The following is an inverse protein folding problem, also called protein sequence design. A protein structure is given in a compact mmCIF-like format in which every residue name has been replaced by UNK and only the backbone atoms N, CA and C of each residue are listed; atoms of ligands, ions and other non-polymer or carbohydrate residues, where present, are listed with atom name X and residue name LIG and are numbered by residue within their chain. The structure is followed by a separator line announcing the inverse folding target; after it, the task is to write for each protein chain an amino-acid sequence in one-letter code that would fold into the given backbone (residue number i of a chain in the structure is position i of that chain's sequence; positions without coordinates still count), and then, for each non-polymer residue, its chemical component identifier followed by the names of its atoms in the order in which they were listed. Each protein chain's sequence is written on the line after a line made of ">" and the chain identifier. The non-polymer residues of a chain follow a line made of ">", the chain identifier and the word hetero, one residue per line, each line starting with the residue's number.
data_IF_960516217414
#
_entry.id   IF_960516217414
#
_cell.length_a   1.000
_cell.length_b   1.000
_cell.length_c   1.000
_cell.angle_alpha   90.00
_cell.angle_beta   90.00
_cell.angle_gamma   90.00
#
_symmetry.space_group_name_H-M   'P 1'
#
loop_
_entity.id
_entity.type
_entity.pdbx_description
1 polymer ?
#
# COMPACT_ATOMS: atom_id res chain seq x y z
N UNK A 1 -0.68 3.87 15.05
CA UNK A 1 -0.94 2.96 14.15
C UNK A 1 -2.17 2.37 14.85
N UNK A 2 -2.46 1.54 15.53
CA UNK A 2 -3.69 1.07 16.30
C UNK A 2 -4.88 1.99 16.28
N UNK A 3 -4.89 2.97 16.33
CA UNK A 3 -6.09 4.35 16.41
C UNK A 3 -6.19 4.55 14.91
N UNK A 4 -5.33 4.83 13.93
CA UNK A 4 -5.29 4.55 12.56
C UNK A 4 -6.44 3.40 12.02
N UNK A 5 -5.72 2.33 12.52
CA UNK A 5 -6.82 1.12 12.10
C UNK A 5 -7.64 1.33 12.75
N UNK A 6 -8.21 1.73 13.85
CA UNK A 6 -9.70 1.52 14.26
C UNK A 6 -10.76 2.75 13.33
N UNK A 7 -10.07 4.44 12.99
CA UNK A 7 -10.50 5.14 11.73
C UNK A 7 -10.42 4.21 10.50
N UNK A 8 -10.14 3.40 9.84
CA UNK A 8 -10.30 3.26 9.14
C UNK A 8 -11.29 1.69 9.26
N UNK A 9 -11.54 0.93 10.51
CA UNK A 9 -12.22 -0.21 10.69
C UNK A 9 -11.07 -1.66 10.71
N UNK A 10 -10.25 -1.36 10.28
CA UNK A 10 -8.69 -2.54 9.86
C UNK A 10 -8.35 -3.01 11.38
N UNK A 11 -7.98 -4.38 11.06
CA UNK A 11 -6.98 -4.68 12.79
C UNK A 11 -5.87 -4.75 11.81
N UNK A 12 -4.43 -4.56 13.35
CA UNK A 12 -3.50 -4.28 12.87
C UNK A 12 -2.46 -5.30 13.62
N UNK A 13 -1.64 -5.84 12.72
CA UNK A 13 -0.84 -6.85 13.29
C UNK A 13 0.47 -6.02 13.51
N UNK A 14 1.29 -6.00 14.29
CA UNK A 14 2.71 -5.41 14.39
C UNK A 14 3.78 -6.57 14.75
N UNK A 15 4.25 -7.03 13.69
CA UNK A 15 6.03 -7.87 13.65
C UNK A 15 7.04 -6.84 14.40
N UNK A 16 7.50 -7.84 15.39
CA UNK A 16 8.73 -7.70 16.18
C UNK A 16 9.41 -7.27 15.17
N UNK A 17 10.50 -6.14 14.37
CA UNK A 17 11.42 -5.89 13.46
C UNK A 17 11.38 -4.59 14.20
N UNK A 18 12.39 -3.97 14.64
CA UNK A 18 12.97 -2.52 15.02
C UNK A 18 13.30 -1.98 13.53
N UNK A 19 12.77 -0.37 13.90
CA UNK A 19 13.09 0.90 12.63
C UNK A 19 14.28 0.80 12.42
N UNK A 20 14.34 0.21 10.97
CA UNK A 20 16.36 0.95 10.28
C UNK A 20 16.77 -0.83 10.85
N UNK A 21 16.33 -1.53 11.30
CA UNK A 21 17.34 -3.21 11.38
C UNK A 21 16.19 -4.53 10.72
N UNK A 22 15.35 -4.59 9.96
CA UNK A 22 14.69 -5.08 9.31
C UNK A 22 15.80 -5.70 8.68
N UNK A 23 15.77 -7.02 8.67
CA UNK A 23 16.52 -8.09 7.43
C UNK A 23 15.68 -9.18 6.85
N UNK A 24 16.12 -9.32 5.47
CA UNK A 24 15.34 -10.07 4.77
C UNK A 24 15.78 -11.90 4.85
N UNK A 25 15.64 -11.94 6.18
CA UNK A 25 15.89 -13.38 6.83
C UNK A 25 15.25 -14.38 6.38
N UNK A 26 15.44 -15.94 6.49
CA UNK A 26 14.10 -16.70 6.25
C UNK A 26 13.33 -16.46 7.69
N UNK A 27 13.53 -16.23 8.77
CA UNK A 27 13.30 -15.97 9.62
C UNK A 27 11.72 -15.30 9.94
N UNK A 28 12.13 -14.06 9.60
CA UNK A 28 11.06 -13.05 8.70
C UNK A 28 10.34 -13.37 7.79
N UNK A 29 10.72 -14.09 7.00
CA UNK A 29 10.05 -14.48 5.83
C UNK A 29 8.63 -15.57 6.25
N UNK A 30 9.24 -16.44 7.24
CA UNK A 30 8.36 -17.47 7.58
C UNK A 30 7.27 -16.58 8.59
N UNK A 31 7.61 -15.44 9.08
CA UNK A 31 6.62 -14.60 10.07
C UNK A 31 5.34 -14.28 8.83
N UNK A 32 5.94 -13.71 7.78
CA UNK A 32 5.14 -12.83 6.86
C UNK A 32 4.41 -13.88 5.69
N UNK A 33 4.66 -15.30 5.75
CA UNK A 33 3.72 -16.51 5.37
C UNK A 33 2.52 -17.10 6.10
N UNK A 34 3.51 -17.09 7.53
CA UNK A 34 2.29 -17.33 8.29
C UNK A 34 1.11 -16.25 9.07
N UNK A 35 1.23 -15.24 8.27
CA UNK A 35 -0.11 -14.13 8.47
C UNK A 35 -0.59 -13.91 7.23
N UNK A 36 0.30 -14.04 6.34
CA UNK A 36 -0.61 -14.02 4.41
C UNK A 36 -1.71 -15.40 4.89
N UNK A 37 -1.09 -16.50 5.75
CA UNK A 37 -2.01 -17.78 5.52
C UNK A 37 -3.43 -17.44 6.53
N UNK A 38 -2.94 -16.63 7.97
CA UNK A 38 -3.99 -16.90 8.48
C UNK A 38 -5.30 -15.82 8.45
N UNK A 39 -4.82 -14.86 7.69
CA UNK A 39 -5.77 -13.86 7.11
C UNK A 39 -6.37 -14.48 5.89
N UNK A 40 -6.15 -15.76 5.12
CA UNK A 40 -7.06 -16.46 4.31
C UNK A 40 -6.85 -14.56 2.97
N UNK A 41 -5.50 -14.40 2.77
CA UNK A 41 -5.67 -12.65 1.86
C UNK A 41 -5.94 -13.35 0.17
N UNK A 42 -7.03 -12.38 -0.09
CA UNK A 42 -7.08 -12.55 -1.40
C UNK A 42 -6.36 -10.94 -2.48
N UNK A 43 -5.49 -10.41 -1.58
CA UNK A 43 -5.13 -9.56 -1.93
C UNK A 43 -3.35 -8.84 -0.65
N UNK A 44 -2.52 -8.71 -1.38
CA UNK A 44 -1.49 -8.35 -0.75
C UNK A 44 -1.01 -7.50 -1.27
N UNK A 45 -0.69 -6.30 -0.53
CA UNK A 45 0.09 -5.28 -0.86
C UNK A 45 1.58 -4.16 -0.19
N UNK A 46 2.53 -4.70 -0.66
CA UNK A 46 3.97 -4.14 -0.08
C UNK A 46 4.65 -3.00 -1.06
N UNK A 47 5.68 -2.48 -0.91
CA UNK A 47 7.01 -1.73 -0.88
C UNK A 47 7.39 -2.38 -2.69
N UNK A 48 7.58 -1.82 -3.60
CA UNK A 48 8.75 -2.24 -4.37
C UNK A 48 10.06 -2.44 -3.34
N UNK A 49 11.31 -3.42 -4.33
CA UNK A 49 12.21 -3.47 -3.61
C UNK A 49 13.91 -2.63 -3.90
N UNK A 50 12.84 -1.82 -4.38
CA UNK A 50 13.50 -0.18 -5.35
C UNK A 50 13.31 0.69 -4.51
N UNK A 51 13.81 0.93 -3.14
CA UNK A 51 13.35 2.35 -2.43
C UNK A 51 14.91 2.98 -1.61
N UNK A 52 14.53 4.02 -0.74
CA UNK A 52 15.59 4.82 -0.39
C UNK A 52 16.09 4.17 0.97
N UNK A 53 14.97 3.55 2.04
CA UNK A 53 14.87 3.06 2.77
C UNK A 53 15.19 1.39 2.77
N UNK A 54 16.17 0.81 3.80
CA UNK A 54 16.32 0.10 3.57
C UNK A 54 15.01 -1.28 3.78
N UNK A 55 14.12 -0.63 5.20
CA UNK A 55 13.24 -1.38 5.50
C UNK A 55 12.39 -1.61 4.47
N UNK A 56 12.14 -0.34 3.44
CA UNK A 56 10.88 -0.70 2.70
C UNK A 56 11.44 -1.50 1.48
N UNK A 57 12.73 -1.87 0.91
CA UNK A 57 13.15 -2.89 0.17
C UNK A 57 13.13 -4.11 0.78
N UNK A 58 13.38 -4.62 2.10
CA UNK A 58 13.63 -5.68 2.78
C UNK A 58 11.97 -5.91 2.97
N UNK A 59 10.86 -5.10 3.60
CA UNK A 59 9.50 -5.71 3.20
C UNK A 59 9.08 -6.18 2.36
N UNK A 60 9.52 -5.48 1.10
CA UNK A 60 9.43 -5.55 -0.60
C UNK A 60 9.54 -7.12 -0.55
N UNK A 61 10.91 -7.34 -0.63
CA UNK A 61 12.08 -8.69 -0.86
C UNK A 61 10.85 -9.63 0.17
N UNK A 62 11.14 -9.61 1.40
CA UNK A 62 10.01 -10.49 2.07
C UNK A 62 9.02 -10.62 1.82
N UNK A 63 7.96 -10.02 1.42
CA UNK A 63 6.88 -10.40 0.61
C UNK A 63 6.63 -10.95 -0.72
N UNK A 64 7.64 -10.46 -1.71
CA UNK A 64 7.71 -10.64 -2.70
C UNK A 64 8.22 -12.94 -2.94
N UNK A 65 9.61 -12.65 -2.14
CA UNK A 65 9.42 -14.14 -1.26
C UNK A 65 8.72 -14.89 -1.22
N UNK A 66 7.65 -14.28 0.01
CA UNK A 66 6.43 -15.49 0.11
C UNK A 66 5.32 -15.62 -1.07
N UNK A 67 5.16 -14.88 -1.93
CA UNK A 67 4.28 -14.47 -2.75
C UNK A 67 3.81 -16.29 -3.15
N UNK A 68 4.75 -16.81 -3.78
CA UNK A 68 4.77 -18.48 -4.55
C UNK A 68 4.76 -19.07 -3.09
N UNK A 69 5.52 -18.75 -2.09
CA UNK A 69 5.41 -19.78 -0.67
C UNK A 69 4.18 -19.79 0.30
N UNK A 70 3.74 -19.44 0.12
CA UNK A 70 2.02 -19.07 0.74
C UNK A 70 1.05 -20.11 0.21
N UNK A 71 1.37 -20.62 -0.71
CA UNK A 71 0.50 -22.02 -1.09
C UNK A 71 1.72 -23.18 -1.29
N UNK A 72 2.84 -23.78 -0.38
CA UNK A 72 3.19 -24.31 -0.52
C UNK A 72 3.17 -25.12 0.41
N UNK A 73 2.51 -26.20 0.92
CA UNK A 73 2.70 -26.83 1.99
C UNK A 73 3.45 -27.03 3.01
N UNK A 74 4.66 -27.75 2.71
CA UNK A 74 6.04 -27.90 3.55
C UNK A 74 6.52 -26.23 4.13
N UNK A 75 6.42 -25.47 3.61
CA UNK A 75 6.76 -23.92 4.12
C UNK A 75 5.09 -23.54 5.07
N UNK A 76 6.60 -23.28 6.23
CA UNK A 76 5.78 -23.50 7.58
C UNK A 76 4.03 -24.11 8.09
N UNK A 77 4.56 -25.32 8.13
CA UNK A 77 2.88 -26.55 7.33
C UNK A 77 2.78 -26.01 9.20
N UNK A 78 3.09 -25.62 10.32
CA UNK A 78 2.03 -25.07 11.36
C UNK A 78 0.84 -24.51 11.09
N UNK A 79 0.89 -23.35 9.72
CA UNK A 79 -0.21 -22.98 9.31
C UNK A 79 -0.86 -23.87 7.95
N UNK A 80 -1.75 -24.00 7.80
CA UNK A 80 -2.15 -24.25 6.84
C UNK A 80 -1.98 -23.67 5.32
N UNK A 81 -1.53 -23.99 3.93
CA UNK A 81 -1.15 -23.45 3.00
C UNK A 81 -2.66 -22.56 2.20
N UNK A 82 -2.83 -21.37 1.89
CA UNK A 82 -3.39 -21.18 1.04
C UNK A 82 -3.83 -21.77 0.00
N UNK A 83 -5.20 -22.17 -0.38
CA UNK A 83 -5.61 -23.02 -1.87
C UNK A 83 -5.60 -22.47 -2.98
N UNK A 84 -5.42 -21.17 -2.99
CA UNK A 84 -5.11 -20.09 -3.81
C UNK A 84 -4.10 -19.54 -3.62
N UNK A 85 -3.47 -19.10 -4.56
CA UNK A 85 -2.59 -17.86 -4.76
C UNK A 85 -2.96 -16.27 -4.72
N UNK A 86 -2.75 -15.19 -3.53
CA UNK A 86 -3.63 -14.11 -3.72
C UNK A 86 -2.93 -13.41 -4.77
N UNK A 87 -3.37 -12.40 -5.36
CA UNK A 87 -3.00 -10.95 -5.98
C UNK A 87 -2.21 -10.63 -5.41
N UNK A 88 -0.79 -10.31 -5.46
CA UNK A 88 0.63 -9.67 -4.82
C UNK A 88 0.53 -8.21 -5.56
N UNK A 89 0.50 -7.08 -5.00
CA UNK A 89 0.65 -5.62 -5.86
C UNK A 89 1.55 -4.66 -5.00
N UNK A 90 2.31 -3.84 -5.69
CA UNK A 90 3.11 -2.98 -5.53
C UNK A 90 2.31 -1.67 -4.99
N UNK A 91 2.81 -1.08 -4.29
CA UNK A 91 1.78 0.75 -4.25
C UNK A 91 2.92 1.34 -4.67
N UNK A 92 2.21 2.35 -5.03
CA UNK A 92 3.21 3.71 -5.90
C UNK A 92 4.49 4.61 -4.86
N UNK A 93 5.54 4.46 -5.89
CA UNK A 93 6.58 4.89 -5.46
C UNK A 93 7.27 5.83 -6.47
N UNK A 94 8.33 6.66 -6.53
CA UNK A 94 8.62 7.43 -7.17
C UNK A 94 10.33 7.31 -7.95
N UNK A 95 10.39 5.70 -7.51
CA UNK A 95 11.97 5.29 -8.48
C UNK A 95 11.45 5.07 -9.74
N UNK A 96 12.82 5.23 -10.29
CA UNK A 96 12.92 4.98 -12.10
C UNK A 96 13.74 3.87 -12.41
N UNK A 97 14.62 3.32 -11.34
CA UNK A 97 15.84 2.53 -11.59
C UNK A 97 15.58 1.39 -10.21
N UNK A 98 15.92 0.16 -10.79
CA UNK A 98 16.23 -0.43 -11.95
C UNK A 98 15.12 -0.28 -13.46
N UNK A 99 14.13 -0.64 -12.53
CA UNK A 99 12.82 -0.03 -13.45
C UNK A 99 11.67 0.74 -12.83
N UNK A 100 11.31 1.76 -13.58
CA UNK A 100 10.23 2.71 -13.12
C UNK A 100 9.08 1.90 -12.53
N UNK A 101 7.73 2.85 -12.06
CA UNK A 101 6.42 1.68 -11.43
C UNK A 101 5.79 1.93 -12.53
N UNK A 102 4.94 0.81 -13.00
CA UNK A 102 4.03 0.57 -13.87
C UNK A 102 2.92 0.03 -13.72
N UNK A 103 1.87 1.09 -13.54
CA UNK A 103 0.17 0.75 -12.55
C UNK A 103 -0.30 0.00 -13.77
N UNK A 104 -0.76 -0.87 -13.27
CA UNK A 104 -1.76 -1.91 -13.49
C UNK A 104 -3.11 -1.25 -13.51
N UNK A 105 -3.15 -1.06 -12.24
CA UNK A 105 -4.76 -0.74 -11.52
C UNK A 105 -4.40 0.36 -11.08
N UNK A 106 -5.87 1.24 -11.27
CA UNK A 106 -5.83 2.85 -10.40
C UNK A 106 -7.27 2.51 -9.73
N UNK A 107 -7.63 3.44 -8.73
CA UNK A 107 -8.57 3.65 -8.13
C UNK A 107 -9.10 5.15 -7.66
N UNK A 108 -10.04 5.71 -7.87
CA UNK A 108 -10.25 7.04 -7.59
C UNK A 108 -10.85 6.78 -6.32
N UNK A 109 -10.02 7.65 -5.04
CA UNK A 109 -10.14 7.91 -3.87
C UNK A 109 -10.82 9.40 -3.20
N UNK A 110 -11.35 9.82 -4.37
CA UNK A 110 -12.00 11.61 -4.07
C UNK A 110 -13.08 10.98 -2.70
N UNK A 111 -13.80 9.83 -2.90
CA UNK A 111 -15.18 9.92 -1.72
C UNK A 111 -14.55 9.41 -0.31
N UNK A 112 -13.25 8.99 -0.26
CA UNK A 112 -12.66 8.50 0.64
C UNK A 112 -11.16 9.38 1.00
N UNK A 113 -11.15 10.44 0.38
CA UNK A 113 -9.55 10.89 1.25
C UNK A 113 -9.78 11.78 2.33
N UNK A 114 -10.54 12.75 2.73
CA UNK A 114 -10.55 12.75 3.78
C UNK A 114 -10.68 12.18 5.12
N UNK A 115 -11.14 10.43 4.79
CA UNK A 115 -10.82 9.59 5.73
C UNK A 115 -9.52 9.04 5.96
N UNK A 116 -8.78 8.85 4.75
CA UNK A 116 -7.39 9.02 4.70
C UNK A 116 -6.76 10.01 5.24
N UNK A 117 -6.73 11.03 5.17
CA UNK A 117 -5.81 11.81 5.67
C UNK A 117 -6.52 12.14 7.43
N UNK A 118 -7.70 11.77 7.87
CA UNK A 118 -8.17 11.47 9.41
C UNK A 118 -6.94 10.47 9.96
N UNK A 119 -7.07 9.02 9.51
CA UNK A 119 -6.52 8.16 9.90
C UNK A 119 -4.85 8.42 9.78
N UNK A 120 -4.47 8.70 8.91
CA UNK A 120 -3.00 9.43 9.04
C UNK A 120 -2.73 10.43 9.91
N UNK A 121 -3.40 11.36 10.04
CA UNK A 121 -3.14 12.17 11.71
C UNK A 121 -3.11 11.33 13.00
N UNK A 122 -3.50 10.04 13.04
CA UNK A 122 -3.58 9.54 14.49
C UNK A 122 -1.76 9.00 14.29
N UNK A 123 -1.42 9.10 13.43
CA UNK A 123 0.70 8.89 13.94
C UNK A 123 1.12 10.30 13.92
N UNK A 124 0.67 11.06 15.27
CA UNK A 124 1.33 11.92 15.58
C UNK A 124 2.81 12.57 15.59
N UNK A 125 3.44 11.07 16.02
CA UNK A 125 4.88 11.16 16.04
C UNK A 125 5.74 11.22 14.80
N UNK A 126 4.87 10.70 13.92
CA UNK A 126 5.56 10.71 12.44
C UNK A 126 5.12 12.11 11.92
N UNK A 127 3.97 12.49 11.76
CA UNK A 127 3.20 13.48 10.53
C UNK A 127 3.45 15.12 11.42
N UNK A 128 3.58 15.36 12.95
CA UNK A 128 3.49 16.55 13.81
C UNK A 128 4.61 16.47 14.48
N UNK A 129 5.70 15.38 14.44
CA UNK A 129 6.78 15.33 15.20
C UNK A 129 7.98 15.67 14.22
N UNK A 130 8.29 13.60 14.06
CA UNK A 130 9.49 13.55 13.22
C UNK A 130 9.91 14.31 11.92
N UNK A 131 8.42 13.94 10.86
CA UNK A 131 9.06 14.54 9.76
C UNK A 131 9.10 15.95 9.48
N UNK A 132 8.64 16.91 10.14
CA UNK A 132 8.85 18.09 10.48
C UNK A 132 9.89 18.58 11.07
N UNK A 133 10.36 17.77 11.84
CA UNK A 133 12.12 17.93 12.62
C UNK A 133 12.49 17.68 11.22
N UNK A 134 13.07 16.27 10.73
CA UNK A 134 13.91 16.24 9.66
C UNK A 134 13.89 17.04 8.24
N UNK A 135 12.62 17.29 8.00
CA UNK A 135 12.68 18.51 6.68
C UNK A 135 12.71 19.95 7.66
N UNK A 136 12.66 20.34 8.58
CA UNK A 136 13.55 21.42 9.39
C UNK A 136 12.28 22.55 9.53
N UNK A 137 10.94 21.65 9.68
CA UNK A 137 9.56 22.83 9.69
C UNK A 137 8.78 22.54 10.93
N UNK A 138 9.62 21.91 12.19
CA UNK A 138 8.73 21.66 13.83
C UNK A 138 8.12 23.09 14.06
N UNK A 139 8.63 24.03 13.96
CA UNK A 139 7.92 25.59 14.39
C UNK A 139 6.53 25.42 13.43
N UNK A 140 6.55 25.16 12.59
CA UNK A 140 5.42 25.26 11.83
C UNK A 140 3.87 24.58 12.00
N UNK A 141 4.53 23.64 12.81
CA UNK A 141 3.61 22.24 12.70
C UNK A 141 1.99 23.03 13.50
N UNK A 142 1.04 23.10 12.97
CA UNK A 142 -0.79 23.92 13.81
C UNK A 142 -0.83 22.59 15.38
N UNK A 143 -1.28 23.27 15.85
CA UNK A 143 -1.41 22.58 17.47
C UNK A 143 -3.20 22.32 17.50
N UNK A 144 -3.59 22.83 16.41
CA UNK A 144 -4.99 22.57 16.51
C UNK A 144 -5.54 21.25 15.73
N UNK A 145 -6.19 20.16 15.62
CA UNK A 145 -6.80 18.90 14.92
C UNK A 145 -7.05 19.71 13.56
N UNK A 146 -7.94 20.54 13.26
CA UNK A 146 -8.28 21.36 12.21
C UNK A 146 -7.14 21.75 11.14
N UNK A 147 -6.43 22.27 11.85
CA UNK A 147 -5.21 22.63 10.65
C UNK A 147 -4.20 21.40 10.74
N UNK A 148 -3.34 20.52 11.52
CA UNK A 148 -2.99 19.28 11.34
C UNK A 148 -4.05 18.60 10.26
N UNK A 149 -5.24 18.07 10.16
CA UNK A 149 -6.00 17.72 8.95
C UNK A 149 -5.82 18.48 7.51
N UNK A 150 -6.12 20.10 7.78
CA UNK A 150 -5.69 21.20 6.40
C UNK A 150 -4.66 21.01 5.63
N UNK A 151 -3.49 20.63 6.79
CA UNK A 151 -1.59 20.35 6.54
C UNK A 151 -1.63 19.72 5.56
N UNK A 152 -2.07 18.01 6.33
CA UNK A 152 -1.83 16.63 5.63
C UNK A 152 -2.81 16.71 4.55
N UNK A 153 -3.71 16.96 4.20
CA UNK A 153 -4.68 17.44 2.99
C UNK A 153 -3.72 18.15 2.00
N UNK A 154 -3.49 18.91 2.49
CA UNK A 154 -2.29 20.16 1.35
C UNK A 154 -0.97 19.11 1.02
N UNK A 155 -0.59 18.62 1.96
CA UNK A 155 0.65 17.58 1.46
C UNK A 155 0.33 16.25 0.60
N UNK A 156 -0.84 15.90 0.57
CA UNK A 156 -1.50 14.69 -0.23
C UNK A 156 -2.29 15.09 -1.29
N UNK A 157 -2.60 16.71 -1.47
CA UNK A 157 -3.24 17.15 -2.22
C UNK A 157 -1.92 17.53 -3.98
N UNK A 158 -1.34 16.30 -4.25
CA UNK A 158 -0.36 16.75 -5.46
C UNK A 158 -1.22 16.06 -6.50
N UNK A 159 -0.96 17.04 -7.74
CA UNK A 159 -1.68 16.62 -8.71
C UNK A 159 -1.53 15.36 -9.32
N UNK A 160 -2.03 14.80 -10.44
CA UNK A 160 -2.21 13.34 -11.01
C UNK A 160 -1.23 13.44 -11.88
N UNK A 161 -0.05 11.97 -12.31
CA UNK A 161 0.66 12.28 -12.80
C UNK A 161 0.20 11.56 -14.12
N UNK A 162 1.00 11.84 -15.00
CA UNK A 162 0.23 11.63 -16.42
C UNK A 162 0.30 9.77 -16.51
N UNK A 163 1.32 9.21 -15.85
CA UNK A 163 0.96 7.47 -15.85
C UNK A 163 -0.13 7.05 -15.05
N UNK A 164 -0.59 7.82 -13.87
CA UNK A 164 -1.73 7.90 -13.05
C UNK A 164 -2.88 8.05 -13.72
N UNK A 165 -3.18 9.10 -14.87
CA UNK A 165 -4.39 9.48 -15.66
C UNK A 165 -4.51 8.65 -16.97
N UNK A 166 -3.31 7.81 -17.38
CA UNK A 166 -3.53 6.77 -18.62
C UNK A 166 -4.64 5.83 -17.71
N UNK A 167 -3.58 5.07 -16.71
CA UNK A 167 -3.78 3.83 -15.53
C UNK A 167 -5.75 4.33 -15.14
N UNK A 168 -5.98 5.45 -14.90
CA UNK A 168 -7.15 6.28 -14.55
C UNK A 168 -8.38 6.07 -15.74
N UNK A 169 -7.82 6.03 -16.92
CA UNK A 169 -8.39 5.95 -18.71
C UNK A 169 -9.05 4.69 -18.56
N UNK A 170 -8.05 4.04 -18.40
CA UNK A 170 -8.43 2.61 -18.73
C UNK A 170 -9.34 1.90 -17.92
N UNK A 171 -9.35 2.53 -16.67
CA UNK A 171 -10.90 2.06 -15.63
C UNK A 171 -11.76 2.33 -15.49
N UNK A 172 -11.93 4.10 -16.08
CA UNK A 172 -13.05 5.10 -15.69
C UNK A 172 -13.29 5.56 -16.91
N UNK A 173 -12.73 5.34 -18.07
CA UNK A 173 -12.52 6.25 -19.26
C UNK A 173 -12.48 7.58 -19.37
N UNK A 174 -11.97 8.16 -20.27
CA UNK A 174 -11.57 9.70 -20.18
C UNK A 174 -12.19 10.61 -19.20
N UNK A 175 -13.80 10.68 -19.54
CA UNK A 175 -14.07 11.53 -18.84
C UNK A 175 -14.70 11.74 -17.06
N UNK A 176 -14.15 10.68 -16.73
CA UNK A 176 -14.32 10.51 -14.95
C UNK A 176 -12.86 10.36 -14.68
N UNK A 177 -12.08 10.26 -15.34
CA UNK A 177 -9.97 10.22 -14.98
C UNK A 177 -10.22 11.72 -14.71
N UNK A 178 -10.46 12.51 -16.11
CA UNK A 178 -10.47 13.99 -16.13
C UNK A 178 -11.09 14.60 -14.87
N UNK A 179 -11.97 14.07 -14.12
CA UNK A 179 -12.18 14.55 -13.04
C UNK A 179 -11.89 13.73 -11.61
N UNK A 180 -11.09 13.16 -11.62
CA UNK A 180 -10.79 12.51 -10.76
C UNK A 180 -10.05 13.28 -10.07
N UNK A 181 -9.59 13.75 -8.69
CA UNK A 181 -8.83 14.53 -8.15
C UNK A 181 -7.73 13.93 -7.30
N UNK A 182 -8.03 12.59 -6.73
CA UNK A 182 -7.54 11.85 -5.82
C UNK A 182 -7.29 10.56 -6.31
N UNK A 183 -6.44 9.41 -6.65
CA UNK A 183 -6.17 8.10 -6.75
C UNK A 183 -4.71 7.52 -6.20
N UNK A 184 -5.26 6.38 -5.88
CA UNK A 184 -4.28 4.99 -5.45
C UNK A 184 -3.82 4.53 -6.98
N UNK A 185 -2.74 3.79 -7.00
CA UNK A 185 -2.25 2.98 -7.95
C UNK A 185 -1.37 1.84 -7.71
N UNK A 186 -1.70 1.29 -7.97
CA UNK A 186 -0.84 -0.57 -8.36
C UNK A 186 -0.57 -1.35 -9.32
N UNK A 187 1.16 -1.76 -8.63
CA UNK A 187 1.35 -2.40 -10.10
C UNK A 187 0.91 -3.78 -9.78
N UNK A 188 0.86 -4.82 -10.73
CA UNK A 188 0.88 -6.42 -10.14
C UNK A 188 1.97 -6.84 -10.11
N UNK A 189 2.50 -7.51 -8.56
CA UNK A 189 3.78 -8.34 -8.67
C UNK A 189 3.53 -9.31 -9.17
N UNK A 190 4.52 -10.24 -10.09
CA UNK A 190 5.08 -10.97 -10.97
C UNK A 190 5.11 -11.85 -10.04
N UNK A 191 5.74 -12.61 -8.95
CA UNK A 191 5.74 -13.50 -8.12
C UNK A 191 4.28 -13.83 -7.38
N UNK A 192 3.49 -13.70 -7.72
CA UNK A 192 1.80 -14.03 -7.54
C UNK A 192 0.93 -14.55 -8.34
N UNK A 193 -0.36 -14.66 -8.01
CA UNK A 193 -1.29 -14.70 -9.23
C UNK A 193 -1.14 -13.47 -9.97
N UNK A 194 -1.53 -13.80 -10.96
CA UNK A 194 -1.63 -12.89 -12.60
C UNK A 194 -3.46 -12.98 -13.23
N UNK A 195 -3.98 -11.70 -12.53
CA UNK A 195 -5.27 -11.80 -12.22
C UNK A 195 -5.80 -11.32 -13.89
N UNK A 196 -6.73 -11.75 -14.12
CA UNK A 196 -7.78 -11.30 -15.63
C UNK A 196 -8.52 -10.04 -15.26
N UNK A 197 -8.85 -8.91 -15.83
CA UNK A 197 -9.65 -7.71 -15.99
C UNK A 197 -11.09 -8.22 -15.16
N UNK A 198 -11.38 -9.61 -14.99
CA UNK A 198 -12.55 -9.67 -14.53
C UNK A 198 -12.44 -10.32 -13.09
N UNK A 199 -11.27 -10.73 -12.91
CA UNK A 199 -10.81 -11.25 -11.50
C UNK A 199 -10.22 -9.62 -10.72
N UNK A 200 -9.65 -8.94 -11.78
CA UNK A 200 -9.15 -7.28 -10.73
C UNK A 200 -10.33 -7.03 -10.86
N UNK A 201 -11.27 -6.94 -11.30
CA UNK A 201 -13.23 -5.96 -11.09
C UNK A 201 -13.43 -6.57 -9.75
N UNK A 202 -13.58 -8.22 -9.26
CA UNK A 202 -13.94 -8.63 -8.29
C UNK A 202 -13.20 -8.57 -7.08
N UNK A 203 -12.13 -8.41 -6.74
CA UNK A 203 -10.94 -7.81 -5.88
C UNK A 203 -10.91 -6.55 -5.74
N UNK A 204 -11.60 -6.08 -6.66
CA UNK A 204 -11.20 -4.27 -6.56
C UNK A 204 -12.77 -3.64 -6.91
N UNK A 205 -14.03 -3.97 -6.08
CA UNK A 205 -15.85 -4.00 -6.50
C UNK A 205 -15.77 -2.31 -6.85
N UNK A 206 -14.88 -1.42 -5.95
CA UNK A 206 -15.40 -0.36 -6.88
C UNK A 206 -14.86 0.39 -7.91
N UNK A 207 -14.53 -0.33 -8.65
CA UNK A 207 -13.84 -0.03 -10.28
C UNK A 207 -15.27 -0.11 -10.68
N UNK A 208 -15.43 0.43 -11.92
CA UNK A 208 -16.87 0.41 -12.91
C UNK A 208 -16.73 -0.92 -13.42
N UNK A 209 -18.01 -1.23 -13.42
CA UNK A 209 -18.20 -2.66 -14.46
C UNK A 209 -18.00 -2.24 -15.51
N UNK A 210 -18.02 -3.45 -16.32
CA UNK A 210 -18.16 -3.44 -17.76
C UNK A 210 -19.71 -3.27 -18.46
N UNK A 211 -19.26 -2.01 -19.19
CA UNK A 211 -20.69 -1.79 -19.65
C UNK A 211 -21.13 -3.09 -20.89
#
# INVERSE_FOLDING_TARGET
>A
AKEAGKRFGVEYVVLDNHDGELMPTLANRLKIIREIRKWDADIVIAPRPNDYHPDHRYAGILVQDAAFMVIVPNIAPEVPALKKNPVFLYSEDRFQRPNPFEPDIAINIDSVFDQKIYAMSAHESQFFEWLPWLSGNLDNVPKEEKGRLEMLAKWRNNPLSNTTMVCLEKWYGEKKAAMTQHAEIFEICEYGSQPTIEEIRKLFPMLPKKD
#
